data_IF_908158142233
#
_entry.id   IF_908158142233
#
_cell.length_a   1.000
_cell.length_b   1.000
_cell.length_c   1.000
_cell.angle_alpha   90.00
_cell.angle_beta   90.00
_cell.angle_gamma   90.00
#
_symmetry.space_group_name_H-M   'P 1'
#
loop_
_entity.id
_entity.type
_entity.pdbx_description
1 polymer ?
#
# COMPACT_ATOMS: atom_id res chain seq x y z
N UNK A 1 -0.45 -17.39 -7.43
CA UNK A 1 -0.86 -16.59 -7.54
C UNK A 1 -2.03 -15.46 -7.13
N UNK A 2 -2.01 -14.83 -5.85
CA UNK A 2 -3.67 -14.35 -5.01
C UNK A 2 -3.06 -12.87 -5.34
N UNK A 3 -3.99 -12.21 -5.54
CA UNK A 3 -4.15 -10.74 -5.53
C UNK A 3 -5.54 -9.98 -5.25
N UNK A 4 -5.01 -9.23 -4.01
CA UNK A 4 -6.00 -8.78 -3.00
C UNK A 4 -6.09 -7.39 -3.71
N UNK A 5 -7.12 -6.81 -3.90
CA UNK A 5 -7.77 -5.57 -4.77
C UNK A 5 -8.23 -4.62 -3.52
N UNK A 6 -7.92 -3.42 -3.49
CA UNK A 6 -8.71 -2.45 -3.02
C UNK A 6 -9.48 -1.55 -3.75
N UNK A 7 -10.88 -1.24 -3.49
CA UNK A 7 -11.60 -0.48 -4.42
C UNK A 7 -11.89 1.07 -3.85
N UNK A 8 -10.97 1.39 -3.76
CA UNK A 8 -11.06 2.77 -2.91
C UNK A 8 -10.30 3.84 -3.92
N UNK A 9 -9.83 3.71 -5.13
CA UNK A 9 -9.09 4.14 -5.85
C UNK A 9 -9.93 3.56 -7.21
N UNK A 10 -10.50 5.06 -7.80
CA UNK A 10 -10.96 5.06 -9.19
C UNK A 10 -10.36 5.05 -10.36
N UNK A 11 -8.53 5.18 -9.77
CA UNK A 11 -7.29 4.62 -11.04
C UNK A 11 -7.53 3.18 -11.57
N UNK A 12 -7.81 2.29 -10.58
CA UNK A 12 -7.49 0.84 -10.90
C UNK A 12 -8.14 0.14 -12.21
N UNK A 13 -7.93 0.37 -13.20
CA UNK A 13 -8.53 -0.01 -14.50
C UNK A 13 -9.15 -1.47 -14.18
N UNK A 14 -10.28 -1.71 -14.90
CA UNK A 14 -10.26 -3.13 -14.58
C UNK A 14 -9.97 -3.54 -15.67
N UNK A 15 -9.55 -3.15 -16.44
CA UNK A 15 -8.58 -3.35 -18.20
C UNK A 15 -7.76 -4.60 -17.17
N UNK A 16 -6.59 -4.46 -16.25
CA UNK A 16 -6.25 -5.75 -15.86
C UNK A 16 -6.40 -6.63 -15.38
N UNK A 17 -7.85 -6.55 -14.96
CA UNK A 17 -8.58 -8.18 -14.68
C UNK A 17 -8.87 -8.99 -15.07
N UNK A 18 -9.03 -8.19 -16.49
CA UNK A 18 -9.70 -9.00 -18.27
C UNK A 18 -8.09 -9.93 -18.34
N UNK A 19 -6.91 -8.89 -18.36
CA UNK A 19 -5.67 -10.00 -18.79
C UNK A 19 -4.86 -10.38 -18.15
N UNK A 20 -5.29 -11.20 -16.28
CA UNK A 20 -5.16 -12.29 -15.50
C UNK A 20 -5.06 -13.32 -16.32
N UNK A 21 -3.53 -14.21 -15.62
CA UNK A 21 -3.85 -15.45 -16.15
C UNK A 21 -4.77 -16.06 -15.74
N UNK A 22 -5.34 -17.14 -16.08
CA UNK A 22 -6.71 -17.95 -15.42
C UNK A 22 -6.13 -18.63 -13.92
N UNK A 23 -4.56 -18.85 -13.85
CA UNK A 23 -4.03 -18.99 -12.81
C UNK A 23 -3.85 -18.16 -11.21
N UNK A 24 -4.63 -17.23 -11.83
CA UNK A 24 -4.34 -16.07 -10.78
C UNK A 24 -5.67 -16.31 -10.26
N UNK A 25 -5.81 -16.07 -8.77
CA UNK A 25 -7.18 -15.53 -7.76
C UNK A 25 -6.94 -14.44 -7.70
N UNK A 26 -8.37 -13.81 -7.99
CA UNK A 26 -8.72 -12.38 -7.56
C UNK A 26 -9.58 -12.42 -6.58
N UNK A 27 -9.32 -11.68 -5.26
CA UNK A 27 -10.02 -11.66 -4.11
C UNK A 27 -10.82 -10.07 -3.57
N UNK A 28 -11.76 -9.91 -3.82
CA UNK A 28 -12.44 -8.49 -3.47
C UNK A 28 -12.24 -7.88 -2.14
N UNK A 29 -11.82 -6.90 -1.90
CA UNK A 29 -11.49 -6.54 -0.77
C UNK A 29 -11.60 -4.77 -0.43
N UNK A 30 -13.46 -4.44 -0.18
CA UNK A 30 -13.39 -2.89 -0.03
C UNK A 30 -13.19 -2.23 0.86
N UNK A 31 -12.35 -3.09 2.10
CA UNK A 31 -12.44 -1.84 3.18
C UNK A 31 -10.54 -2.40 3.75
N UNK A 32 -10.24 -1.50 4.62
CA UNK A 32 -8.78 -2.14 5.39
C UNK A 32 -8.98 -3.40 5.90
N UNK A 33 -10.23 -3.41 6.94
CA UNK A 33 -10.17 -4.58 7.46
C UNK A 33 -11.01 -6.07 6.43
N UNK A 34 -11.40 -5.79 5.72
CA UNK A 34 -11.12 -7.33 4.79
C UNK A 34 -10.00 -7.87 3.75
N UNK A 35 -9.05 -6.46 3.32
CA UNK A 35 -8.11 -6.53 2.88
C UNK A 35 -7.41 -7.27 3.67
N UNK A 36 -7.26 -6.91 5.58
CA UNK A 36 -6.37 -7.39 6.03
C UNK A 36 -6.50 -9.52 6.10
N UNK A 37 -7.89 -9.08 6.22
CA UNK A 37 -8.73 -10.54 6.32
C UNK A 37 -8.00 -11.24 5.48
N UNK A 38 -8.29 -11.07 3.77
CA UNK A 38 -8.23 -11.78 2.69
C UNK A 38 -6.45 -12.16 2.74
N UNK A 39 -5.45 -10.85 2.88
CA UNK A 39 -3.84 -11.31 2.45
C UNK A 39 -3.60 -12.38 3.48
N UNK A 40 -4.30 -12.40 4.91
CA UNK A 40 -4.00 -13.34 5.83
C UNK A 40 -4.24 -14.62 5.74
N UNK A 41 -5.84 -14.70 5.22
CA UNK A 41 -6.20 -16.05 4.70
C UNK A 41 -5.32 -16.87 3.21
N UNK A 42 -5.17 -15.95 2.06
CA UNK A 42 -4.33 -16.33 0.87
C UNK A 42 -2.77 -16.27 1.24
N UNK A 43 -2.17 -15.59 2.34
CA UNK A 43 -1.09 -15.84 2.94
C UNK A 43 -0.53 -17.52 3.73
N UNK A 44 -1.38 -17.96 3.90
CA UNK A 44 -0.99 -19.19 4.63
C UNK A 44 -0.49 -20.23 3.93
N UNK A 45 -0.65 -20.12 2.58
CA UNK A 45 0.23 -21.37 1.83
C UNK A 45 0.87 -20.41 0.54
N UNK A 46 0.91 -18.97 0.68
CA UNK A 46 2.46 -18.48 -0.06
C UNK A 46 3.47 -18.15 0.80
N UNK A 47 4.27 -18.35 0.11
CA UNK A 47 6.16 -18.64 0.60
C UNK A 47 6.01 -16.81 0.20
N UNK A 48 5.76 -15.86 -0.58
CA UNK A 48 5.80 -14.54 -0.29
C UNK A 48 5.03 -13.75 -0.59
N UNK A 49 4.31 -12.64 0.16
CA UNK A 49 3.35 -11.47 0.14
C UNK A 49 4.47 -10.38 -0.31
N UNK A 50 3.46 -9.58 -1.14
CA UNK A 50 3.62 -8.12 -2.00
C UNK A 50 2.95 -7.58 -1.49
N UNK A 51 3.06 -6.52 -0.61
CA UNK A 51 2.10 -4.87 -0.25
C UNK A 51 2.28 -4.22 -0.90
N UNK A 52 2.13 -4.27 -2.57
CA UNK A 52 1.86 -2.54 -3.45
C UNK A 52 0.53 -1.72 -3.03
N UNK A 53 -0.19 -1.81 -2.39
CA UNK A 53 -1.36 -1.34 -2.63
C UNK A 53 -1.15 -0.04 -1.32
N UNK A 54 -1.58 1.46 -1.69
CA UNK A 54 -1.95 2.43 -0.34
C UNK A 54 -3.21 2.26 0.34
N UNK A 55 -2.81 1.47 1.59
CA UNK A 55 -3.98 1.17 2.26
C UNK A 55 -4.36 2.50 3.09
N UNK A 56 -5.26 3.19 3.39
CA UNK A 56 -5.39 4.57 4.05
C UNK A 56 -5.36 4.08 5.42
N UNK A 57 -4.34 5.17 6.06
CA UNK A 57 -4.07 5.39 7.69
C UNK A 57 -5.14 5.29 8.37
N UNK A 58 -6.63 5.80 7.94
CA UNK A 58 -7.92 6.22 9.18
C UNK A 58 -9.31 5.78 7.91
N UNK A 59 -10.33 5.74 8.91
CA UNK A 59 -11.52 5.79 8.16
C UNK A 59 -12.90 6.41 9.04
N UNK A 60 -13.39 6.56 8.69
CA UNK A 60 -14.97 6.70 9.54
C UNK A 60 -15.32 5.84 10.51
N UNK A 61 -15.40 6.47 12.08
CA UNK A 61 -16.09 5.60 12.94
C UNK A 61 -17.42 5.22 12.60
N UNK A 62 -18.18 5.94 12.19
CA UNK A 62 -19.38 5.44 11.55
C UNK A 62 -19.62 5.94 9.78
N UNK A 63 -20.56 4.88 9.47
CA UNK A 63 -20.00 5.02 7.44
C UNK A 63 -21.97 5.36 7.52
N UNK A 64 -22.40 6.57 7.19
CA UNK A 64 -23.90 7.02 7.07
C UNK A 64 -24.52 5.84 5.96
N UNK A 65 -25.79 5.56 6.17
CA UNK A 65 -26.58 4.54 5.68
C UNK A 65 -26.92 5.37 4.01
N UNK A 66 -27.16 6.56 4.42
CA UNK A 66 -27.85 7.26 3.46
C UNK A 66 -26.83 8.44 2.64
N UNK A 67 -26.72 8.82 1.42
CA UNK A 67 -26.57 10.02 1.11
C UNK A 67 -26.45 11.38 2.26
N UNK A 68 -25.63 11.81 2.77
CA UNK A 68 -25.56 12.69 3.84
C UNK A 68 -25.34 14.55 2.96
N UNK A 69 -26.65 15.25 3.18
CA UNK A 69 -27.47 16.12 2.49
C UNK A 69 -26.88 17.16 2.99
N UNK A 70 -26.15 18.16 2.29
CA UNK A 70 -26.40 19.72 2.30
C UNK A 70 -27.25 20.23 3.67
N UNK A 71 -26.80 21.30 4.52
CA UNK A 71 -27.73 21.57 5.30
C UNK A 71 -27.53 23.24 4.86
N UNK A 72 -29.18 23.45 4.79
CA UNK A 72 -29.41 24.93 4.62
C UNK A 72 -28.77 25.91 5.37
N UNK A 73 -28.00 27.04 4.92
CA UNK A 73 -27.06 27.91 5.45
C UNK A 73 -27.49 28.68 7.01
N UNK A 74 -29.02 28.44 7.41
CA UNK A 74 -29.68 29.33 8.28
C UNK A 74 -29.76 28.17 9.36
N UNK A 75 -28.93 26.84 8.96
CA UNK A 75 -29.02 25.88 10.23
C UNK A 75 -27.67 25.76 11.14
N UNK A 76 -26.57 26.71 10.29
CA UNK A 76 -25.39 26.53 10.73
C UNK A 76 -25.27 27.78 11.98
N UNK A 77 -24.38 27.58 13.07
CA UNK A 77 -23.67 28.00 14.23
C UNK A 77 -22.94 29.24 13.66
N UNK A 78 -22.50 29.23 12.45
CA UNK A 78 -21.33 30.54 12.06
C UNK A 78 -21.99 30.07 9.99
N UNK A 79 -22.74 31.72 9.68
CA UNK A 79 -22.96 31.99 8.65
C UNK A 79 -22.18 32.00 7.62
N UNK A 80 -20.97 31.80 7.54
CA UNK A 80 -20.46 31.97 6.30
C UNK A 80 -19.98 30.98 5.66
N UNK A 81 -19.78 29.43 6.28
CA UNK A 81 -19.32 28.18 5.43
C UNK A 81 -19.97 26.95 6.35
N UNK A 82 -21.15 26.43 5.81
CA UNK A 82 -21.85 24.87 6.71
C UNK A 82 -20.20 23.63 6.35
N UNK A 83 -20.17 23.43 7.55
CA UNK A 83 -18.95 22.63 7.63
C UNK A 83 -19.71 21.48 8.83
N UNK A 84 -18.88 20.34 8.18
CA UNK A 84 -19.62 18.79 8.27
C UNK A 84 -18.08 18.16 9.06
N UNK A 85 -18.26 17.86 10.51
CA UNK A 85 -17.08 17.38 10.92
C UNK A 85 -17.20 15.69 10.95
N UNK A 86 -16.25 14.93 10.55
CA UNK A 86 -16.18 13.48 10.80
C UNK A 86 -15.41 13.06 11.23
N UNK A 87 -15.73 12.19 12.38
CA UNK A 87 -14.70 11.51 13.36
C UNK A 87 -14.27 10.02 12.67
N UNK A 88 -12.60 9.99 12.77
CA UNK A 88 -12.22 9.05 11.97
C UNK A 88 -11.65 8.23 13.28
N UNK A 89 -10.96 6.82 12.97
CA UNK A 89 -10.39 5.69 13.69
C UNK A 89 -9.14 5.30 12.78
N UNK A 90 -8.42 4.85 13.97
CA UNK A 90 -7.15 3.80 12.76
C UNK A 90 -7.26 3.11 11.90
N UNK A 91 -6.90 2.33 10.50
CA UNK A 91 -6.72 1.09 9.89
C UNK A 91 -5.77 0.54 10.87
N UNK A 92 -5.91 -1.03 10.37
CA UNK A 92 -4.98 -1.89 10.93
C UNK A 92 -3.69 -1.54 9.87
N UNK A 93 -2.64 -1.81 10.27
CA UNK A 93 -1.03 -1.77 9.74
C UNK A 93 -1.07 -3.00 9.01
N UNK A 94 -1.68 -3.29 7.66
CA UNK A 94 -1.96 -4.55 7.53
C UNK A 94 -0.03 -5.22 7.15
N UNK A 95 0.98 -4.61 6.63
CA UNK A 95 1.65 -4.31 6.14
C UNK A 95 2.90 -4.85 7.69
N UNK A 96 2.84 -4.17 8.66
CA UNK A 96 3.24 -4.43 10.21
C UNK A 96 2.61 -5.86 10.82
N UNK A 97 1.65 -6.07 9.93
CA UNK A 97 0.60 -7.29 11.31
C UNK A 97 1.45 -8.51 10.41
N UNK A 98 1.66 -8.49 9.10
CA UNK A 98 2.29 -9.30 8.53
C UNK A 98 3.88 -9.75 8.47
N UNK A 99 4.36 -9.32 9.30
CA UNK A 99 5.64 -8.73 9.58
C UNK A 99 5.62 -9.58 11.16
N UNK A 100 5.30 -8.94 11.84
CA UNK A 100 4.91 -9.35 13.61
C UNK A 100 4.44 -10.83 13.75
N UNK A 101 3.28 -10.73 13.01
CA UNK A 101 2.24 -12.65 13.23
C UNK A 101 2.31 -12.74 12.03
N UNK A 102 3.36 -13.22 11.06
CA UNK A 102 3.22 -13.62 9.70
C UNK A 102 2.29 -15.40 9.51
N UNK A 103 1.19 -14.92 8.65
CA UNK A 103 0.75 -16.42 8.91
C UNK A 103 0.98 -17.50 8.52
N UNK A 104 2.22 -17.72 7.92
CA UNK A 104 3.23 -18.82 7.64
C UNK A 104 4.68 -18.31 8.21
N UNK A 105 5.40 -19.37 8.88
CA UNK A 105 6.72 -19.04 9.29
C UNK A 105 7.58 -18.91 7.96
N UNK A 106 8.83 -18.33 8.26
CA UNK A 106 9.77 -18.10 6.70
C UNK A 106 9.17 -17.22 5.49
N UNK A 107 7.61 -16.82 5.78
CA UNK A 107 7.25 -16.17 4.62
C UNK A 107 7.85 -14.74 4.49
N UNK A 108 8.44 -14.28 3.18
CA UNK A 108 8.83 -12.89 2.81
C UNK A 108 8.25 -11.93 2.75
N UNK A 109 7.95 -11.15 3.23
CA UNK A 109 7.00 -9.68 3.25
C UNK A 109 7.71 -8.64 2.57
N UNK A 110 7.21 -8.05 1.09
CA UNK A 110 7.68 -6.82 0.38
C UNK A 110 6.44 -6.00 0.59
N UNK A 111 7.14 -4.41 0.57
CA UNK A 111 6.15 -3.38 1.48
C UNK A 111 6.53 -2.26 0.10
N UNK A 112 5.69 -1.07 -0.30
CA UNK A 112 5.76 -0.45 -0.81
C UNK A 112 5.57 1.07 -0.41
N UNK A 113 6.07 1.86 -0.40
CA UNK A 113 6.05 3.34 0.35
C UNK A 113 6.58 4.41 -0.81
N UNK A 114 5.34 5.37 -0.62
CA UNK A 114 5.69 6.70 -1.24
C UNK A 114 6.01 7.76 -0.41
N UNK A 115 7.01 7.94 -0.74
CA UNK A 115 7.97 9.14 0.18
C UNK A 115 8.07 10.28 -0.74
N UNK A 116 7.62 11.77 -0.07
CA UNK A 116 8.33 13.05 -0.52
C UNK A 116 9.24 13.31 0.53
N UNK A 117 10.31 13.90 -0.33
CA UNK A 117 11.47 15.08 0.84
C UNK A 117 10.58 15.73 1.39
N UNK A 118 10.76 16.52 2.93
CA UNK A 118 9.99 17.67 3.20
C UNK A 118 11.76 18.12 4.10
N UNK A 119 11.11 19.38 5.26
CA UNK A 119 12.89 20.08 5.36
C UNK A 119 13.22 19.20 7.07
N UNK A 120 12.83 18.02 6.97
CA UNK A 120 13.02 17.16 8.02
C UNK A 120 14.17 15.50 7.47
N UNK A 121 13.96 16.01 6.46
CA UNK A 121 14.93 14.80 5.43
C UNK A 121 14.22 14.66 3.71
N UNK A 122 15.28 14.28 3.20
CA UNK A 122 14.90 13.56 2.00
C UNK A 122 13.72 12.27 2.12
N UNK A 123 13.68 11.88 0.35
CA UNK A 123 12.95 10.66 0.66
C UNK A 123 13.76 9.25 0.84
N UNK A 124 15.06 9.13 0.98
CA UNK A 124 15.70 7.93 1.51
C UNK A 124 15.69 8.10 3.12
N UNK A 125 16.05 9.09 3.69
CA UNK A 125 15.62 9.33 5.13
C UNK A 125 14.59 8.53 5.43
N UNK A 126 13.17 9.39 5.09
CA UNK A 126 11.74 8.81 5.52
C UNK A 126 11.66 7.46 4.78
N UNK A 127 11.89 7.11 3.99
CA UNK A 127 11.90 5.41 3.70
C UNK A 127 12.64 4.74 4.86
N UNK A 128 14.37 4.94 4.47
CA UNK A 128 14.79 4.11 5.56
C UNK A 128 14.25 4.07 7.29
N UNK A 129 13.72 5.50 7.81
CA UNK A 129 13.15 5.09 9.15
C UNK A 129 11.53 4.07 8.59
N UNK A 130 10.63 4.63 7.89
CA UNK A 130 9.39 3.61 7.21
C UNK A 130 10.07 1.69 7.02
N UNK A 131 10.72 1.80 6.32
CA UNK A 131 11.42 0.74 6.58
C UNK A 131 11.92 -0.31 7.81
N UNK A 132 12.32 0.60 9.24
CA UNK A 132 13.17 -0.08 10.26
C UNK A 132 11.82 -0.21 11.06
N UNK A 133 10.66 1.06 11.28
CA UNK A 133 9.39 0.74 11.57
C UNK A 133 8.56 -0.40 11.13
N UNK A 134 8.69 -0.75 9.93
CA UNK A 134 7.60 -1.64 9.79
C UNK A 134 8.19 -3.21 9.32
N UNK A 135 9.81 -3.17 9.46
CA UNK A 135 10.67 -4.54 9.41
C UNK A 135 10.17 -5.27 7.86
N UNK A 136 9.42 -5.72 7.14
CA UNK A 136 9.39 -5.58 6.18
C UNK A 136 10.89 -6.51 5.48
N UNK A 137 11.32 -7.47 5.07
CA UNK A 137 12.20 -8.20 4.35
C UNK A 137 12.89 -7.28 3.20
N UNK A 138 12.03 -6.55 2.70
CA UNK A 138 11.97 -5.50 1.71
C UNK A 138 10.83 -4.31 1.61
N UNK A 139 11.80 -3.00 1.44
CA UNK A 139 10.43 -2.04 1.24
C UNK A 139 11.43 -1.33 -0.10
N UNK A 140 10.14 -1.03 -1.09
CA UNK A 140 10.23 -0.43 -2.27
C UNK A 140 9.97 0.68 -1.99
N UNK A 141 10.82 2.06 -1.75
CA UNK A 141 10.71 3.22 -2.04
C UNK A 141 10.45 4.01 -3.13
N UNK A 142 9.11 4.42 -3.33
CA UNK A 142 8.95 5.68 -5.02
C UNK A 142 9.28 7.13 -4.31
N UNK A 143 9.84 7.51 -4.41
CA UNK A 143 9.44 9.16 -4.63
C UNK A 143 8.60 9.78 -5.76
N UNK A 144 8.03 10.12 -4.96
CA UNK A 144 6.72 10.82 -5.33
C UNK A 144 6.58 12.33 -5.32
N UNK A 145 6.10 12.64 -6.29
CA UNK A 145 6.24 14.65 -5.97
C UNK A 145 4.94 14.88 -7.36
N UNK A 146 5.05 16.38 -7.57
CA UNK A 146 3.79 16.97 -8.82
C UNK A 146 4.48 16.51 -9.89
N UNK A 147 5.81 16.01 -10.47
CA UNK A 147 5.69 15.53 -11.88
C UNK A 147 5.95 13.85 -12.15
N UNK A 148 6.26 13.58 -10.67
CA UNK A 148 7.02 11.96 -10.30
C UNK A 148 5.67 10.72 -9.67
N UNK A 149 6.18 9.93 -10.52
CA UNK A 149 5.57 8.33 -9.50
C UNK A 149 4.14 8.01 -9.76
N UNK A 150 3.13 9.25 -10.31
CA UNK A 150 1.47 8.42 -10.74
C UNK A 150 1.27 9.02 -12.25
N UNK A 151 0.38 8.22 -13.00
CA UNK A 151 0.09 7.83 -14.51
C UNK A 151 0.91 7.12 -14.95
N UNK A 152 1.14 7.45 -16.52
CA UNK A 152 2.17 6.99 -17.25
C UNK A 152 3.62 7.16 -16.90
N UNK A 153 4.07 7.46 -16.22
CA UNK A 153 5.18 7.92 -15.90
C UNK A 153 6.36 6.98 -15.64
N UNK A 154 8.01 7.30 -16.05
CA UNK A 154 8.40 6.11 -15.77
C UNK A 154 9.01 6.16 -14.13
N UNK A 155 9.00 4.95 -13.20
CA UNK A 155 9.35 5.06 -12.58
C UNK A 155 10.59 4.66 -11.74
N UNK A 156 10.96 5.84 -10.42
CA UNK A 156 12.40 5.03 -9.66
C UNK A 156 11.85 4.80 -8.29
N UNK A 157 12.51 3.41 -8.06
CA UNK A 157 12.34 3.16 -6.85
C UNK A 157 14.21 2.78 -6.10
N UNK A 158 14.01 2.84 -4.79
CA UNK A 158 14.78 2.44 -4.05
C UNK A 158 14.43 1.22 -3.23
N UNK A 159 14.74 0.18 -3.00
CA UNK A 159 14.78 -1.12 -2.42
C UNK A 159 15.45 -1.07 -1.13
N UNK A 160 15.08 -1.16 -0.01
CA UNK A 160 15.44 -0.92 1.26
C UNK A 160 15.85 -2.30 2.26
N UNK A 161 16.23 -2.62 2.63
CA UNK A 161 16.09 -3.94 4.06
C UNK A 161 15.21 -3.12 5.27
N UNK A 162 15.42 -4.35 6.13
CA UNK A 162 14.24 -4.01 7.03
C UNK A 162 15.25 -3.22 8.47
N UNK A 163 16.76 -3.10 7.83
CA UNK A 163 17.77 -2.16 8.82
C UNK A 163 17.51 -0.89 8.11
N UNK A 164 16.81 -0.31 6.90
CA UNK A 164 16.54 0.72 6.42
C UNK A 164 18.31 0.53 5.48
N UNK A 165 18.72 -0.59 5.06
CA UNK A 165 19.65 -0.37 4.18
C UNK A 165 19.30 -0.37 2.48
N UNK A 166 19.82 0.59 1.72
CA UNK A 166 19.71 0.66 0.00
C UNK A 166 20.14 -1.00 -0.16
N UNK A 167 19.65 -1.99 -0.91
CA UNK A 167 19.78 -3.01 -1.35
C UNK A 167 19.72 -3.31 -2.75
N UNK A 168 19.18 -2.09 -3.25
CA UNK A 168 18.96 -2.24 -4.71
C UNK A 168 18.19 -1.10 -5.07
N UNK A 169 18.69 -0.72 -6.40
CA UNK A 169 18.04 0.82 -7.21
C UNK A 169 17.29 0.35 -8.68
N UNK A 170 16.17 0.85 -8.71
CA UNK A 170 15.76 0.66 -10.27
C UNK A 170 14.77 1.56 -10.43
N UNK A 171 14.77 2.06 -12.08
CA UNK A 171 14.29 2.84 -12.65
C UNK A 171 13.87 2.06 -14.20
N UNK A 172 12.46 2.40 -14.75
CA UNK A 172 12.23 2.30 -16.41
C UNK A 172 10.72 2.05 -15.64
N UNK A 173 9.78 1.64 -16.94
CA UNK A 173 8.78 0.98 -16.81
C UNK A 173 8.41 -0.06 -15.19
N UNK A 174 6.56 0.05 -15.28
CA UNK A 174 6.32 -0.36 -13.98
C UNK A 174 6.54 -1.69 -13.96
N UNK A 175 7.01 -2.36 -15.41
CA UNK A 175 7.24 -3.83 -15.70
C UNK A 175 9.08 -4.18 -15.13
N UNK A 176 9.76 -3.19 -15.54
CA UNK A 176 11.24 -3.30 -15.16
C UNK A 176 11.34 -3.10 -13.76
N UNK A 177 10.80 -2.60 -12.92
CA UNK A 177 10.71 -2.04 -12.01
C UNK A 177 10.33 -3.39 -10.83
N UNK A 178 8.95 -4.12 -11.50
CA UNK A 178 7.98 -5.22 -10.71
C UNK A 178 8.99 -6.39 -11.02
N UNK A 179 9.65 -6.72 -12.15
CA UNK A 179 10.89 -7.78 -12.37
C UNK A 179 12.08 -7.81 -11.56
N UNK A 180 12.30 -6.47 -11.05
CA UNK A 180 13.63 -6.17 -10.57
C UNK A 180 12.82 -6.48 -8.79
N UNK A 181 11.74 -6.21 -8.15
CA UNK A 181 11.49 -6.89 -7.08
C UNK A 181 11.06 -8.27 -7.21
N UNK A 182 10.46 -8.99 -7.97
CA UNK A 182 10.25 -10.28 -8.20
C UNK A 182 11.62 -10.94 -8.02
N UNK A 183 12.41 -10.72 -8.82
CA UNK A 183 14.20 -11.26 -8.67
C UNK A 183 14.72 -11.15 -7.17
N UNK A 184 14.76 -9.78 -6.43
CA UNK A 184 15.29 -9.69 -5.34
C UNK A 184 14.51 -10.25 -3.96
N UNK A 185 13.34 -10.81 -4.41
CA UNK A 185 11.94 -11.47 -3.72
C UNK A 185 12.45 -12.97 -3.95
N UNK A 186 12.62 -13.85 -5.13
CA UNK A 186 13.28 -14.84 -4.93
C UNK A 186 14.85 -15.03 -4.57
N UNK A 187 15.66 -14.53 -4.74
CA UNK A 187 16.66 -14.58 -4.50
C UNK A 187 16.77 -14.69 -2.68
N UNK A 188 16.65 -13.72 -1.47
CA UNK A 188 15.52 -14.25 -0.11
C UNK A 188 14.91 -15.49 0.06
N UNK A 189 13.93 -15.69 -0.97
CA UNK A 189 13.43 -17.14 -0.91
C UNK A 189 14.54 -17.94 -0.92
N UNK A 190 15.54 -18.41 -1.81
CA UNK A 190 16.59 -18.95 -2.22
C UNK A 190 17.83 -18.93 -1.05
N UNK A 191 17.94 -18.48 -0.67
CA UNK A 191 18.48 -18.04 0.41
C UNK A 191 18.42 -18.47 2.28
N UNK A 192 16.79 -18.60 2.34
CA UNK A 192 16.45 -19.04 3.71
C UNK A 192 16.14 -20.61 3.45
#
# INVERSE_FOLDING_TARGET
EITVRDWSSDVCSSDLLDALPPSVAVVPAGTAREMLHAVREAARDADAVIMSAAVADYRPITVAATKIKKRPPSASPHPSEPSISIQLTTNPDILAKLVTDPPRAGQIVVGFAAETGDDDGDVLFHGAAKARRKGAHLLAVNAVGEELGFGDVPNAIVVLDAQGTEVARGQGSKMEVARLLIRLTADLMSSS
#
